data_IF_060052138132
#
_entry.id   IF_060052138132
#
_cell.length_a   1.000
_cell.length_b   1.000
_cell.length_c   1.000
_cell.angle_alpha   90.00
_cell.angle_beta   90.00
_cell.angle_gamma   90.00
#
_symmetry.space_group_name_H-M   'P 1'
#
loop_
_entity.id
_entity.type
_entity.pdbx_description
1 polymer ?
#
# COMPACT_ATOMS: atom_id res chain seq x y z
N UNK A 1 -10.09 3.94 3.67
CA UNK A 1 -9.53 2.83 2.36
C UNK A 1 -10.19 1.68 2.78
N UNK A 2 -10.98 1.09 1.76
CA UNK A 2 -12.56 0.43 1.84
C UNK A 2 -11.92 -1.09 1.22
N UNK A 3 -10.92 -1.33 0.77
CA UNK A 3 -10.46 -2.36 0.12
C UNK A 3 -9.78 -3.43 0.87
N UNK A 4 -9.58 -3.04 1.58
CA UNK A 4 -8.45 -3.74 2.80
C UNK A 4 -9.55 -4.06 4.40
N UNK A 5 -9.98 -5.81 4.54
CA UNK A 5 -10.21 -5.98 5.60
C UNK A 5 -9.72 -6.45 6.67
N UNK A 6 -9.14 -5.87 8.10
CA UNK A 6 -8.44 -6.45 8.84
C UNK A 6 -9.40 -7.90 9.72
N UNK A 7 -8.45 -8.66 10.19
CA UNK A 7 -9.25 -9.66 10.37
C UNK A 7 -7.89 -9.93 11.84
N UNK A 8 -7.06 -9.15 12.40
CA UNK A 8 -6.39 -9.10 13.39
C UNK A 8 -5.10 -9.82 12.93
N UNK A 9 -5.30 -11.27 12.42
CA UNK A 9 -4.24 -11.96 12.24
C UNK A 9 -3.46 -11.88 10.90
N UNK A 10 -4.53 -11.48 10.29
CA UNK A 10 -4.34 -11.53 8.68
C UNK A 10 -5.24 -10.64 7.91
N UNK A 11 -4.78 -9.84 6.67
CA UNK A 11 -5.53 -8.58 6.10
C UNK A 11 -6.10 -9.12 4.41
N UNK A 12 -7.13 -8.96 4.29
CA UNK A 12 -7.75 -9.39 3.50
C UNK A 12 -7.68 -8.16 2.03
N UNK A 13 -7.20 -8.23 1.33
CA UNK A 13 -7.73 -7.49 0.42
C UNK A 13 -8.19 -7.67 -1.11
N UNK A 14 -8.89 -6.86 -1.25
CA UNK A 14 -10.05 -6.95 -2.78
C UNK A 14 -9.98 -5.94 -3.51
N UNK A 15 -9.30 -6.59 -4.83
CA UNK A 15 -9.28 -5.51 -5.96
C UNK A 15 -10.48 -5.70 -6.83
N UNK A 16 -11.32 -4.67 -6.75
CA UNK A 16 -12.53 -4.18 -7.36
C UNK A 16 -12.45 -4.93 -8.99
N UNK A 17 -13.59 -5.49 -9.73
CA UNK A 17 -13.00 -5.65 -11.08
C UNK A 17 -13.04 -4.40 -11.75
N UNK A 18 -12.15 -4.48 -13.05
CA UNK A 18 -11.92 -3.27 -13.65
C UNK A 18 -11.96 -3.50 -14.89
N UNK A 19 -12.39 -2.97 -16.12
CA UNK A 19 -12.54 -3.24 -17.37
C UNK A 19 -12.32 -3.92 -18.16
N UNK A 20 -10.98 -4.75 -17.51
CA UNK A 20 -10.03 -5.65 -18.51
C UNK A 20 -9.62 -6.70 -17.37
N UNK A 21 -10.44 -6.65 -16.02
CA UNK A 21 -9.51 -7.68 -15.51
C UNK A 21 -10.54 -8.46 -14.55
N UNK A 22 -10.50 -9.75 -13.74
CA UNK A 22 -11.28 -10.48 -12.41
C UNK A 22 -10.94 -9.39 -11.67
N UNK A 23 -12.49 -9.60 -10.71
CA UNK A 23 -12.00 -8.98 -9.39
C UNK A 23 -10.97 -10.04 -8.74
N UNK A 24 -10.26 -9.74 -8.16
CA UNK A 24 -8.92 -10.54 -7.19
C UNK A 24 -9.19 -10.26 -5.41
N UNK A 25 -8.74 -11.48 -4.45
CA UNK A 25 -8.80 -11.53 -3.57
C UNK A 25 -7.21 -11.71 -2.79
N UNK A 26 -6.80 -11.01 -2.41
CA UNK A 26 -5.55 -11.77 -1.63
C UNK A 26 -5.23 -11.61 -0.05
N UNK A 27 -4.66 -12.55 0.57
CA UNK A 27 -4.43 -12.89 2.07
C UNK A 27 -3.41 -12.49 2.68
N UNK A 28 -2.67 -10.82 2.53
CA UNK A 28 -1.80 -11.06 3.62
C UNK A 28 -1.58 -11.75 4.71
N UNK A 29 -0.34 -12.50 4.98
CA UNK A 29 0.06 -12.92 6.13
C UNK A 29 1.36 -12.34 6.48
N UNK A 30 1.73 -12.43 8.12
CA UNK A 30 3.02 -12.16 8.52
C UNK A 30 3.72 -12.87 7.87
N UNK A 31 5.43 -13.08 7.76
CA UNK A 31 6.15 -13.80 7.26
C UNK A 31 7.67 -12.76 8.24
N UNK A 32 8.59 -13.43 8.34
CA UNK A 32 10.02 -13.52 8.85
C UNK A 32 10.46 -12.53 8.34
N UNK A 33 10.41 -12.30 7.05
CA UNK A 33 11.16 -11.26 6.43
C UNK A 33 10.42 -10.20 6.74
N UNK A 34 9.43 -9.89 6.67
CA UNK A 34 8.45 -8.90 6.68
C UNK A 34 7.30 -8.89 7.28
N UNK A 35 7.21 -7.90 8.65
CA UNK A 35 6.15 -7.72 9.73
C UNK A 35 5.07 -7.11 9.35
N UNK A 36 4.38 -7.29 8.09
CA UNK A 36 2.86 -6.77 7.10
C UNK A 36 1.96 -5.97 8.01
N UNK A 37 1.40 -6.67 8.71
CA UNK A 37 0.93 -6.06 10.02
C UNK A 37 1.49 -5.33 10.43
N UNK A 38 2.76 -5.34 11.26
CA UNK A 38 3.04 -3.75 11.78
C UNK A 38 3.14 -2.85 10.97
N UNK A 39 3.77 -3.08 9.51
CA UNK A 39 3.80 -1.82 8.96
C UNK A 39 2.38 -1.44 8.65
N UNK A 40 1.13 -1.78 8.36
CA UNK A 40 -0.13 -1.40 7.73
C UNK A 40 -0.57 -1.00 9.19
N UNK A 41 -0.49 -0.80 10.18
CA UNK A 41 -0.29 -0.36 11.49
C UNK A 41 -0.06 0.76 11.75
N UNK A 42 1.60 1.24 11.89
CA UNK A 42 2.51 1.89 11.58
C UNK A 42 2.10 2.99 10.37
N UNK A 43 1.53 2.54 9.13
CA UNK A 43 1.13 3.57 7.88
C UNK A 43 -0.45 4.04 8.41
N UNK A 44 -1.30 3.50 9.13
CA UNK A 44 -2.82 3.85 9.02
C UNK A 44 -2.32 4.79 10.36
N UNK A 45 -1.75 4.73 11.15
CA UNK A 45 -1.40 5.89 12.34
C UNK A 45 -0.57 7.18 11.48
N UNK A 46 0.14 6.87 10.93
CA UNK A 46 1.08 8.13 9.95
C UNK A 46 -0.20 8.69 8.92
N UNK A 47 -1.39 8.44 8.42
CA UNK A 47 -1.94 8.89 7.41
C UNK A 47 -3.23 9.70 8.06
N UNK A 48 -3.15 10.90 7.80
CA UNK A 48 -4.05 12.15 8.07
C UNK A 48 -4.87 11.93 7.81
N UNK A 49 -6.56 12.20 8.81
CA UNK A 49 -7.66 12.06 8.61
C UNK A 49 -8.26 13.01 7.23
N UNK A 50 -7.20 13.85 7.12
CA UNK A 50 -7.76 14.67 5.72
C UNK A 50 -8.09 14.60 4.84
N UNK A 51 -7.61 13.46 4.11
CA UNK A 51 -7.55 12.79 2.91
C UNK A 51 -9.12 12.60 2.41
N UNK A 52 -9.16 12.89 1.29
CA UNK A 52 -10.70 13.01 0.82
C UNK A 52 -10.99 11.71 -0.13
N UNK A 53 -9.33 11.28 -0.75
CA UNK A 53 -9.45 10.59 -1.40
C UNK A 53 -9.20 8.64 -0.39
N UNK A 54 -9.85 7.48 -0.82
CA UNK A 54 -9.79 6.20 -0.36
C UNK A 54 -8.65 5.17 -0.89
N UNK A 55 -7.66 6.03 -1.66
CA UNK A 55 -6.54 5.16 -1.97
C UNK A 55 -5.53 4.66 -0.45
N UNK A 56 -4.99 3.44 -1.03
CA UNK A 56 -4.35 3.21 0.38
C UNK A 56 -2.90 4.00 -0.06
N UNK A 57 -2.25 4.60 -0.41
CA UNK A 57 -1.12 5.20 -0.52
C UNK A 57 -1.31 6.60 -1.03
N UNK A 58 -1.18 7.14 0.16
CA UNK A 58 -0.78 8.59 0.25
C UNK A 58 0.41 8.88 -0.35
N UNK A 59 1.16 10.06 -1.34
CA UNK A 59 2.06 10.44 -1.36
C UNK A 59 2.82 10.83 -0.07
N UNK A 60 4.41 10.93 0.07
CA UNK A 60 4.74 10.93 1.29
C UNK A 60 5.98 11.94 0.83
N UNK A 61 5.75 13.44 0.78
CA UNK A 61 7.00 14.16 0.88
C UNK A 61 7.08 15.17 1.61
N UNK A 62 8.38 15.84 1.92
CA UNK A 62 8.75 16.59 3.00
C UNK A 62 8.26 16.58 4.48
N UNK A 63 8.48 14.86 5.20
CA UNK A 63 8.38 14.62 5.88
C UNK A 63 7.06 14.43 5.95
N UNK A 64 5.84 14.68 5.22
CA UNK A 64 4.10 14.49 5.50
C UNK A 64 3.97 14.24 4.32
N UNK A 65 2.63 13.41 4.64
CA UNK A 65 1.15 12.65 3.77
C UNK A 65 1.02 13.85 3.09
N UNK A 66 0.69 13.93 1.94
CA UNK A 66 -0.13 14.61 1.17
C UNK A 66 -1.56 14.15 0.49
N UNK A 67 -2.42 15.15 0.38
CA UNK A 67 -3.80 14.79 0.19
C UNK A 67 -3.93 14.32 -1.46
N UNK A 68 -3.07 14.74 -2.23
CA UNK A 68 -3.06 14.06 -3.70
C UNK A 68 -3.56 12.61 -3.91
N UNK A 69 -3.44 11.78 -4.91
CA UNK A 69 -3.11 10.66 -4.98
C UNK A 69 -1.87 10.22 -5.48
N UNK A 70 -1.49 9.41 -5.25
CA UNK A 70 0.00 8.61 -5.80
C UNK A 70 -0.11 8.27 -7.54
N UNK A 71 0.65 9.04 -8.25
CA UNK A 71 0.62 8.87 -9.80
C UNK A 71 1.24 7.20 -10.50
N UNK A 72 1.09 7.03 -11.17
CA UNK A 72 1.22 5.31 -11.44
C UNK A 72 2.95 5.85 -11.81
N UNK A 73 3.90 6.87 -12.17
CA UNK A 73 4.84 7.44 -12.23
C UNK A 73 5.67 6.66 -11.22
N UNK A 74 5.48 7.19 -10.08
CA UNK A 74 6.03 7.10 -9.42
C UNK A 74 6.22 5.55 -8.68
N UNK A 75 4.95 4.53 -8.59
CA UNK A 75 5.23 3.19 -8.40
C UNK A 75 6.06 2.42 -9.17
N UNK A 76 6.24 2.81 -10.89
CA UNK A 76 7.61 2.52 -11.33
C UNK A 76 8.63 2.93 -11.19
N UNK A 77 8.50 4.26 -10.63
CA UNK A 77 10.19 4.75 -10.19
C UNK A 77 10.34 3.78 -8.74
N UNK A 78 9.61 3.73 -7.93
CA UNK A 78 10.06 3.56 -6.66
C UNK A 78 10.15 1.82 -6.91
N UNK A 79 9.77 0.56 -8.06
CA UNK A 79 9.89 -0.48 -8.01
C UNK A 79 11.47 -0.23 -9.39
N UNK A 80 11.75 0.61 -9.73
CA UNK A 80 13.20 0.51 -10.10
C UNK A 80 13.88 0.44 -9.51
N UNK A 81 13.82 1.81 -8.34
CA UNK A 81 14.44 2.14 -7.35
C UNK A 81 15.11 0.55 -6.12
N UNK A 82 13.67 -0.01 -5.68
CA UNK A 82 13.81 -1.31 -5.12
C UNK A 82 15.10 -2.36 -5.92
N UNK A 83 14.57 -2.65 -7.32
CA UNK A 83 15.03 -3.63 -8.36
C UNK A 83 16.64 -3.48 -8.06
N UNK A 84 16.95 -2.19 -8.61
CA UNK A 84 18.52 -1.89 -8.38
C UNK A 84 19.15 -2.21 -6.59
N UNK A 85 18.90 -1.64 -5.88
CA UNK A 85 18.96 -2.47 -4.88
C UNK A 85 19.30 -3.63 -4.46
N UNK A 86 18.35 -4.27 -4.62
CA UNK A 86 18.69 -5.60 -4.77
C UNK A 86 19.19 -6.44 -5.57
N UNK A 87 19.95 -5.83 -6.60
CA UNK A 87 20.64 -6.20 -7.88
C UNK A 87 22.14 -5.81 -7.77
N UNK A 88 22.56 -4.98 -6.20
CA UNK A 88 23.63 -4.82 -5.69
C UNK A 88 23.73 -5.53 -4.55
N UNK A 89 23.47 -6.70 -4.23
CA UNK A 89 23.65 -7.60 -3.43
C UNK A 89 23.98 -9.03 -3.74
#
# INVERSE_FOLDING_TARGET
VDDIEDRGSVFVITIPKTKTNKKQVFTIVNNEKICSLVLYTKYTTLRPASINHRRFFPPYKNNKSTAQPVGKKHFRKCSQDICEVSSTF
#
